data_IF_004473196204
#
_entry.id   IF_004473196204
#
_cell.length_a   1.000
_cell.length_b   1.000
_cell.length_c   1.000
_cell.angle_alpha   90.00
_cell.angle_beta   90.00
_cell.angle_gamma   90.00
#
_symmetry.space_group_name_H-M   'P 1'
#
loop_
_entity.id
_entity.type
_entity.pdbx_description
1 polymer ?
#
# COMPACT_ATOMS: atom_id res chain seq x y z
N UNK A 1 -8.36 18.64 2.03
CA UNK A 1 -8.74 17.78 3.09
C UNK A 1 -9.26 16.49 3.35
N UNK A 2 -9.81 15.91 1.96
CA UNK A 2 -10.36 14.52 2.18
C UNK A 2 -9.29 13.72 2.07
N UNK A 3 -8.25 13.80 0.73
CA UNK A 3 -7.30 12.99 0.44
C UNK A 3 -5.98 13.20 1.53
N UNK A 4 -5.58 14.45 1.95
CA UNK A 4 -4.58 14.39 2.73
C UNK A 4 -5.22 13.89 4.33
N UNK A 5 -6.18 14.14 4.46
CA UNK A 5 -6.92 13.48 5.97
C UNK A 5 -7.34 12.16 6.00
N UNK A 6 -7.24 11.90 4.95
CA UNK A 6 -8.05 10.24 4.55
C UNK A 6 -9.03 10.05 5.41
N UNK A 7 -9.85 10.90 4.85
CA UNK A 7 -11.79 11.11 4.97
C UNK A 7 -12.25 10.78 3.95
N UNK A 8 -13.52 9.57 4.50
CA UNK A 8 -14.25 9.16 3.44
C UNK A 8 -14.87 10.16 3.02
N UNK A 9 -15.25 9.95 1.68
CA UNK A 9 -15.68 11.15 0.71
C UNK A 9 -17.26 11.36 1.00
N UNK A 10 -18.17 10.17 1.83
CA UNK A 10 -19.68 10.37 2.64
C UNK A 10 -19.76 11.18 3.65
N UNK A 11 -18.24 11.72 4.71
CA UNK A 11 -17.93 12.61 5.23
C UNK A 11 -18.85 14.24 4.84
N UNK A 12 -18.33 14.59 3.25
CA UNK A 12 -18.93 15.63 2.97
C UNK A 12 -20.57 15.92 3.08
N UNK A 13 -21.08 14.53 3.23
CA UNK A 13 -22.42 15.08 3.58
C UNK A 13 -22.99 14.38 5.03
N UNK A 14 -21.74 14.63 5.81
CA UNK A 14 -22.62 14.58 7.10
C UNK A 14 -22.82 15.40 7.53
N UNK A 15 -24.33 15.77 8.25
CA UNK A 15 -24.96 17.04 9.05
C UNK A 15 -24.03 17.90 9.94
N UNK A 16 -23.23 17.30 10.69
CA UNK A 16 -22.88 18.81 11.77
C UNK A 16 -21.28 18.96 10.63
N UNK A 17 -20.85 18.11 9.43
CA UNK A 17 -20.15 18.94 8.26
C UNK A 17 -20.09 20.21 7.36
N UNK A 18 -21.60 19.91 7.28
CA UNK A 18 -22.56 20.59 6.36
C UNK A 18 -22.96 22.01 7.05
N UNK A 19 -23.48 21.50 8.39
CA UNK A 19 -24.10 22.70 9.26
C UNK A 19 -22.07 23.32 9.53
N UNK A 20 -21.89 23.15 10.17
CA UNK A 20 -19.89 23.97 9.95
C UNK A 20 -19.59 24.51 9.19
N UNK A 21 -20.09 24.01 7.68
CA UNK A 21 -19.56 24.92 6.54
C UNK A 21 -20.78 25.87 6.08
N UNK A 22 -21.92 25.87 6.21
CA UNK A 22 -22.92 26.48 6.09
C UNK A 22 -22.55 27.85 7.42
N UNK A 23 -22.09 27.35 8.54
CA UNK A 23 -22.19 28.54 9.54
C UNK A 23 -20.93 29.54 9.57
N UNK A 24 -19.59 28.94 7.97
CA UNK A 24 -18.51 29.65 7.98
C UNK A 24 -18.95 30.44 6.70
N UNK A 25 -18.84 29.78 5.62
CA UNK A 25 -19.90 30.23 4.63
C UNK A 25 -21.24 29.46 3.88
N UNK A 26 -22.03 30.16 4.20
CA UNK A 26 -23.68 29.84 3.99
C UNK A 26 -23.65 29.69 1.78
N UNK A 27 -22.53 30.60 1.34
CA UNK A 27 -23.01 30.75 -0.11
C UNK A 27 -22.15 29.26 -1.13
N UNK A 28 -21.24 28.94 -0.06
CA UNK A 28 -20.60 27.38 -0.50
C UNK A 28 -21.62 26.65 -0.48
N UNK A 29 -21.71 26.13 -1.59
CA UNK A 29 -22.26 24.36 -2.13
C UNK A 29 -21.18 23.53 -1.85
N UNK A 30 -21.71 21.96 -0.92
CA UNK A 30 -20.60 21.39 -0.58
C UNK A 30 -21.27 20.48 -1.99
N UNK A 31 -19.88 20.29 -2.81
CA UNK A 31 -20.39 18.85 -3.41
C UNK A 31 -20.73 17.96 -2.83
N UNK A 32 -21.55 16.71 -3.47
CA UNK A 32 -21.32 15.43 -3.16
C UNK A 32 -20.31 14.35 -3.48
N UNK A 33 -20.73 13.91 -2.64
CA UNK A 33 -19.97 12.46 -2.30
C UNK A 33 -19.22 12.19 -3.51
N UNK A 34 -19.85 11.73 -4.77
CA UNK A 34 -20.25 11.57 -6.22
C UNK A 34 -19.21 12.66 -6.66
N UNK A 35 -19.96 13.62 -6.78
CA UNK A 35 -18.92 14.54 -7.39
C UNK A 35 -17.27 14.67 -7.01
N UNK A 36 -17.28 14.80 -5.38
CA UNK A 36 -16.19 14.80 -5.11
C UNK A 36 -14.85 13.68 -5.25
N UNK A 37 -15.59 12.15 -5.79
CA UNK A 37 -15.04 11.28 -5.95
C UNK A 37 -14.12 11.02 -7.22
N UNK A 38 -14.97 11.75 -8.21
CA UNK A 38 -15.15 12.20 -9.35
C UNK A 38 -14.16 13.17 -9.84
N UNK A 39 -13.83 14.28 -8.97
CA UNK A 39 -12.81 15.14 -9.11
C UNK A 39 -11.50 14.93 -8.79
N UNK A 40 -11.66 14.31 -7.65
CA UNK A 40 -10.21 13.31 -6.96
C UNK A 40 -9.88 12.62 -8.17
N UNK A 41 -10.64 11.68 -8.65
CA UNK A 41 -10.19 10.56 -10.00
C UNK A 41 -9.83 11.24 -11.16
N UNK A 42 -9.93 12.63 -11.31
CA UNK A 42 -9.74 12.98 -12.62
C UNK A 42 -8.54 13.96 -12.04
N UNK A 43 -8.41 14.55 -10.99
CA UNK A 43 -6.87 14.63 -9.90
C UNK A 43 -5.87 13.65 -10.54
N UNK A 44 -5.96 12.33 -10.10
CA UNK A 44 -5.25 11.73 -10.11
C UNK A 44 -5.03 11.29 -11.64
N UNK A 45 -5.72 11.21 -11.94
CA UNK A 45 -5.27 10.71 -14.13
C UNK A 45 -4.51 11.60 -14.77
N UNK A 46 -4.49 12.76 -13.87
CA UNK A 46 -3.84 14.39 -14.65
C UNK A 46 -2.21 14.01 -13.91
N UNK A 47 -2.47 13.80 -12.78
CA UNK A 47 -0.75 13.32 -12.42
C UNK A 47 -0.03 12.24 -12.92
N UNK A 48 -1.07 11.15 -12.84
CA UNK A 48 -0.31 10.13 -13.57
C UNK A 48 -0.12 10.31 -14.47
N UNK A 49 -0.52 10.77 -15.45
CA UNK A 49 -0.39 11.73 -17.05
C UNK A 49 1.30 11.87 -17.17
N UNK A 50 1.24 12.95 -16.14
CA UNK A 50 2.82 13.38 -15.67
C UNK A 50 3.86 12.80 -15.56
N UNK A 51 3.33 12.22 -14.13
CA UNK A 51 4.47 10.86 -13.82
C UNK A 51 4.51 10.03 -14.77
N UNK A 52 4.15 9.49 -15.64
CA UNK A 52 4.08 8.32 -16.50
C UNK A 52 4.97 9.13 -18.06
N UNK A 53 4.94 10.52 -17.91
CA UNK A 53 5.52 11.43 -19.13
C UNK A 53 7.29 11.52 -18.82
N UNK A 54 7.28 11.70 -17.50
CA UNK A 54 7.96 11.78 -16.50
C UNK A 54 9.11 10.23 -16.42
N UNK A 55 8.34 9.35 -16.29
CA UNK A 55 9.14 7.87 -16.08
C UNK A 55 9.29 7.37 -17.29
N UNK A 56 9.16 7.84 -18.41
CA UNK A 56 8.72 7.29 -19.91
C UNK A 56 10.64 7.75 -20.62
N UNK A 57 11.03 8.61 -20.03
CA UNK A 57 12.32 9.09 -20.48
C UNK A 57 13.45 8.49 -20.25
N UNK A 58 14.41 8.13 -21.75
CA UNK A 58 15.43 7.29 -21.55
C UNK A 58 16.49 7.50 -20.45
N UNK A 59 16.59 8.59 -19.73
CA UNK A 59 17.29 8.94 -18.50
C UNK A 59 16.96 8.85 -17.62
N UNK A 60 15.76 8.53 -16.82
CA UNK A 60 15.31 8.41 -15.79
C UNK A 60 15.44 6.32 -15.39
N UNK A 61 16.21 6.58 -14.04
CA UNK A 61 16.61 5.82 -13.59
C UNK A 61 15.50 5.26 -12.12
N UNK A 62 14.85 4.38 -12.32
CA UNK A 62 14.07 3.85 -11.36
C UNK A 62 14.34 2.81 -10.46
N UNK A 63 14.13 2.84 -8.77
CA UNK A 63 14.01 1.63 -8.40
C UNK A 63 13.12 1.32 -7.54
N UNK A 64 12.51 0.19 -7.43
CA UNK A 64 10.98 -0.83 -7.13
C UNK A 64 11.24 -1.59 -5.93
N UNK A 65 10.46 -1.16 -5.22
CA UNK A 65 9.75 -1.91 -4.15
C UNK A 65 8.27 -2.27 -3.97
N UNK A 66 8.29 -3.62 -3.76
CA UNK A 66 7.19 -4.38 -4.02
C UNK A 66 6.47 -5.10 -2.84
N UNK A 67 5.79 -5.01 -2.23
CA UNK A 67 5.16 -5.77 -1.41
C UNK A 67 3.78 -6.50 -1.55
N UNK A 68 3.46 -8.07 -0.78
CA UNK A 68 2.65 -8.92 -1.26
C UNK A 68 1.92 -9.51 0.24
N UNK A 69 0.66 -8.92 0.28
CA UNK A 69 -0.03 -9.40 1.69
C UNK A 69 -1.27 -10.23 1.32
N UNK A 70 -1.68 -10.59 2.32
CA UNK A 70 -3.25 -11.75 2.04
C UNK A 70 -3.90 -10.48 2.97
N UNK A 71 -5.36 -9.96 2.51
CA UNK A 71 -5.83 -9.49 3.56
C UNK A 71 -6.83 -10.21 4.51
N UNK A 72 -6.84 -11.05 5.45
CA UNK A 72 -7.53 -11.58 6.12
C UNK A 72 -8.92 -11.49 6.08
N UNK A 73 -9.35 -10.29 6.46
CA UNK A 73 -11.02 -9.80 5.38
C UNK A 73 -11.62 -9.86 4.81
N UNK A 74 -10.74 -9.79 3.71
CA UNK A 74 -11.64 -10.35 2.47
C UNK A 74 -11.23 -11.63 1.62
N UNK A 75 -9.84 -12.47 1.65
CA UNK A 75 -9.30 -13.27 1.31
C UNK A 75 -8.68 -13.67 0.19
N UNK A 76 -8.40 -11.79 0.08
CA UNK A 76 -7.49 -11.73 -1.20
C UNK A 76 -6.13 -11.06 -1.06
N UNK A 77 -5.60 -11.39 -2.03
CA UNK A 77 -4.09 -11.06 -2.25
C UNK A 77 -4.05 -9.87 -2.53
N UNK A 78 -3.18 -8.87 -2.30
CA UNK A 78 -2.83 -7.75 -3.02
C UNK A 78 -1.22 -7.77 -3.16
N UNK A 79 -1.11 -6.84 -4.35
CA UNK A 79 0.86 -6.23 -4.79
C UNK A 79 0.17 -4.60 -4.68
N UNK A 80 1.19 -4.16 -3.93
CA UNK A 80 1.78 -2.91 -4.29
C UNK A 80 3.51 -3.04 -5.25
N UNK A 81 3.13 -1.66 -5.87
CA UNK A 81 4.52 -1.49 -6.55
C UNK A 81 4.90 0.38 -6.35
N UNK A 82 6.08 0.30 -5.55
CA UNK A 82 6.26 1.61 -5.25
C UNK A 82 7.50 2.06 -6.20
N UNK A 83 7.71 3.20 -7.14
CA UNK A 83 8.90 3.74 -8.07
C UNK A 83 9.57 4.45 -6.75
N UNK A 84 10.88 4.50 -6.71
CA UNK A 84 11.61 5.39 -6.07
C UNK A 84 12.50 5.93 -7.28
N UNK A 85 12.59 7.19 -7.09
CA UNK A 85 13.73 8.30 -8.46
C UNK A 85 14.13 9.24 -7.86
N UNK A 86 15.43 9.68 -8.70
CA UNK A 86 15.72 11.49 -8.26
C UNK A 86 15.26 11.85 -9.52
N UNK A 87 14.84 13.39 -9.56
CA UNK A 87 13.83 14.12 -10.36
C UNK A 87 15.80 14.86 -11.17
N UNK A 88 15.42 15.47 -12.44
CA UNK A 88 16.17 16.64 -12.62
C UNK A 88 16.88 17.68 -11.36
N UNK A 89 16.37 18.34 -10.50
CA UNK A 89 16.54 18.96 -9.60
C UNK A 89 17.13 18.23 -8.20
N UNK A 90 17.66 16.72 -8.22
CA UNK A 90 17.82 16.17 -7.28
C UNK A 90 16.85 15.85 -6.10
N UNK A 91 15.74 15.83 -6.38
CA UNK A 91 14.62 15.60 -5.33
C UNK A 91 14.65 14.09 -5.35
N UNK A 92 14.34 13.49 -3.93
CA UNK A 92 14.24 11.80 -4.04
C UNK A 92 12.12 12.01 -3.98
N UNK A 93 12.14 11.02 -5.05
CA UNK A 93 10.29 11.10 -5.29
C UNK A 93 9.95 9.33 -4.75
N UNK A 94 9.18 9.11 -4.25
CA UNK A 94 8.17 7.84 -3.86
C UNK A 94 6.71 7.65 -4.69
N UNK A 95 6.51 6.91 -4.93
CA UNK A 95 5.08 6.98 -5.94
C UNK A 95 4.23 5.64 -6.15
N UNK A 96 3.39 5.28 -5.43
CA UNK A 96 2.82 4.07 -5.70
C UNK A 96 2.07 4.49 -7.33
N UNK A 97 2.75 2.84 -7.63
CA UNK A 97 2.27 2.89 -9.65
C UNK A 97 2.06 1.80 -9.82
N UNK A 98 1.35 1.20 -8.43
CA UNK A 98 0.64 -0.34 -8.96
C UNK A 98 0.03 -0.48 -7.19
N UNK A 99 -1.11 -0.62 -7.17
CA UNK A 99 -1.90 -1.35 -6.26
C UNK A 99 -3.13 -2.12 -6.70
N UNK A 100 -2.93 -3.54 -6.43
CA UNK A 100 -4.35 -4.66 -7.35
C UNK A 100 -3.81 -5.43 -6.59
N UNK A 101 -5.40 -6.61 -6.21
CA UNK A 101 -5.05 -7.48 -6.14
C UNK A 101 -4.88 -8.49 -7.47
N UNK A 102 -4.40 -9.52 -6.62
CA UNK A 102 -3.43 -10.64 -7.62
C UNK A 102 -4.13 -12.29 -7.17
N UNK A 103 -4.28 -13.09 -7.87
CA UNK A 103 -4.88 -14.13 -7.95
C UNK A 103 -3.87 -15.23 -7.34
N UNK A 104 -2.54 -14.96 -7.37
CA UNK A 104 -1.72 -16.01 -7.09
C UNK A 104 -0.49 -15.45 -5.99
N UNK A 105 0.19 -16.24 -5.51
CA UNK A 105 2.01 -15.75 -4.72
C UNK A 105 2.80 -17.03 -5.18
N UNK A 106 2.90 -17.90 -6.75
CA UNK A 106 3.24 -17.97 -7.05
C UNK A 106 4.49 -17.18 -7.83
N UNK A 107 5.97 -17.08 -7.96
CA UNK A 107 7.04 -16.12 -8.45
C UNK A 107 6.53 -15.71 -9.83
N UNK A 108 5.95 -16.87 -10.90
CA UNK A 108 5.72 -16.64 -12.11
C UNK A 108 4.53 -15.37 -12.39
N UNK A 109 3.42 -15.84 -11.65
CA UNK A 109 2.43 -14.70 -11.62
C UNK A 109 2.48 -13.86 -10.92
N UNK A 110 3.43 -13.19 -9.91
CA UNK A 110 4.11 -12.14 -9.20
C UNK A 110 5.17 -11.42 -10.55
N UNK A 111 6.00 -12.27 -11.41
CA UNK A 111 7.02 -11.56 -12.44
C UNK A 111 6.13 -11.14 -13.48
N UNK A 112 5.27 -11.32 -13.95
CA UNK A 112 4.18 -11.41 -15.34
C UNK A 112 3.63 -10.10 -14.62
N UNK A 113 2.91 -9.72 -13.68
CA UNK A 113 2.54 -9.05 -12.74
C UNK A 113 3.27 -7.55 -13.20
N UNK A 114 4.72 -7.73 -12.32
CA UNK A 114 5.59 -6.82 -12.09
C UNK A 114 5.83 -6.07 -13.87
N UNK A 115 6.49 -7.15 -14.80
CA UNK A 115 5.88 -6.42 -15.79
C UNK A 115 5.21 -6.01 -16.59
N UNK A 116 4.05 -6.52 -15.97
CA UNK A 116 3.00 -5.90 -16.89
C UNK A 116 2.91 -4.43 -16.33
N UNK A 117 3.26 -4.16 -14.96
CA UNK A 117 3.31 -3.14 -14.71
C UNK A 117 4.72 -2.14 -14.98
N UNK A 118 5.75 -2.44 -15.26
CA UNK A 118 7.18 -1.54 -16.04
C UNK A 118 6.31 -1.53 -17.13
N UNK A 119 6.42 -2.02 -18.10
CA UNK A 119 5.43 -1.98 -19.18
C UNK A 119 4.73 -1.10 -19.08
N UNK A 120 3.58 -1.02 -18.70
CA UNK A 120 2.20 -0.27 -18.33
C UNK A 120 2.48 1.65 -17.88
N UNK A 121 3.86 1.10 -17.38
CA UNK A 121 4.19 2.62 -17.11
C UNK A 121 5.23 3.54 -18.32
N UNK A 122 5.94 2.55 -19.20
CA UNK A 122 6.95 2.47 -19.96
C UNK A 122 8.27 2.96 -19.54
N UNK A 123 8.40 2.54 -18.07
CA UNK A 123 9.84 2.84 -17.53
C UNK A 123 10.80 1.11 -17.82
N UNK A 124 12.02 2.15 -18.96
CA UNK A 124 12.57 1.71 -19.31
C UNK A 124 14.12 1.20 -18.73
N UNK A 125 14.51 1.90 -17.37
CA UNK A 125 15.66 1.68 -17.08
C UNK A 125 15.43 1.45 -14.91
N UNK A 126 15.00 0.02 -14.90
CA UNK A 126 14.82 -0.41 -13.88
C UNK A 126 16.31 -0.85 -13.35
N UNK A 127 16.81 -0.29 -12.40
CA UNK A 127 18.04 -0.66 -11.68
C UNK A 127 18.32 -1.61 -10.56
N UNK A 128 17.37 -1.85 -9.43
CA UNK A 128 17.37 -2.36 -8.54
C UNK A 128 15.60 -2.77 -8.14
N UNK A 129 15.31 -3.68 -7.59
CA UNK A 129 14.49 -4.05 -6.90
C UNK A 129 14.63 -4.57 -5.44
N UNK A 130 13.48 -4.08 -4.41
CA UNK A 130 13.24 -4.42 -3.42
C UNK A 130 12.04 -5.10 -2.87
N UNK A 131 12.06 -6.59 -3.11
CA UNK A 131 10.87 -7.34 -2.19
C UNK A 131 11.06 -7.77 -1.11
N UNK A 132 10.47 -8.87 -0.17
CA UNK A 132 10.44 -9.53 0.61
C UNK A 132 11.10 -10.38 0.96
N UNK A 133 11.50 -11.28 1.77
CA UNK A 133 12.63 -12.61 2.09
C UNK A 133 12.01 -13.91 1.99
N UNK A 134 10.58 -13.25 0.96
CA UNK A 134 9.91 -14.68 0.70
C UNK A 134 10.72 -15.26 -0.62
N UNK A 135 10.21 -17.26 -0.30
CA UNK A 135 11.26 -17.60 -1.40
C UNK A 135 10.73 -17.46 -2.99
N UNK A 136 9.53 -17.30 -2.93
CA UNK A 136 8.84 -17.13 -4.52
C UNK A 136 9.24 -15.77 -4.90
N UNK A 137 9.73 -14.96 -4.84
CA UNK A 137 9.95 -14.08 -4.84
C UNK A 137 11.31 -13.50 -5.76
N UNK A 138 12.42 -14.30 -5.11
CA UNK A 138 13.61 -14.81 -5.75
C UNK A 138 13.14 -15.12 -7.61
N UNK A 139 12.89 -16.23 -7.10
CA UNK A 139 12.02 -17.07 -8.62
C UNK A 139 11.54 -15.87 -9.37
N UNK A 140 10.62 -15.07 -9.16
CA UNK A 140 9.75 -13.66 -9.37
C UNK A 140 10.98 -12.97 -10.14
N UNK A 141 12.18 -12.24 -9.40
CA UNK A 141 12.76 -11.72 -10.11
C UNK A 141 13.59 -12.28 -10.99
N UNK A 142 14.64 -13.37 -11.35
CA UNK A 142 14.83 -14.25 -11.85
C UNK A 142 14.09 -14.23 -13.24
N UNK A 143 13.13 -14.98 -13.03
CA UNK A 143 12.10 -14.56 -14.62
C UNK A 143 11.47 -13.04 -14.35
N UNK A 144 11.95 -12.14 -14.39
CA UNK A 144 11.23 -10.61 -14.74
C UNK A 144 13.21 -10.40 -15.65
N UNK A 145 13.90 -10.08 -14.53
CA UNK A 145 15.42 -10.04 -15.74
C UNK A 145 15.54 -10.57 -16.70
N UNK A 146 15.36 -11.66 -17.20
CA UNK A 146 15.18 -12.46 -18.43
C UNK A 146 13.81 -11.56 -19.26
N UNK A 147 13.02 -11.13 -18.99
CA UNK A 147 11.89 -10.69 -19.43
C UNK A 147 12.04 -8.98 -19.82
N UNK A 148 12.90 -8.64 -18.94
CA UNK A 148 13.00 -7.00 -18.68
C UNK A 148 13.20 -6.24 -20.77
N UNK A 149 12.36 -5.04 -21.03
CA UNK A 149 12.72 -5.04 -22.33
C UNK A 149 14.22 -4.22 -22.47
N UNK A 150 15.68 -4.21 -23.12
CA UNK A 150 16.49 -3.87 -23.44
C UNK A 150 16.96 -2.59 -22.04
N UNK A 151 17.20 -3.61 -21.01
CA UNK A 151 17.52 -3.37 -19.74
C UNK A 151 19.31 -3.26 -19.89
N UNK A 152 19.66 -2.09 -20.01
CA UNK A 152 21.20 -2.44 -19.20
C UNK A 152 20.86 -2.11 -18.01
N UNK A 153 20.90 -3.54 -17.51
CA UNK A 153 20.87 -3.94 -16.77
C UNK A 153 22.46 -4.23 -15.84
N UNK A 154 22.46 -3.19 -14.81
CA UNK A 154 23.52 -2.78 -14.22
C UNK A 154 24.66 -4.09 -13.44
N UNK A 155 25.48 -4.37 -13.87
CA UNK A 155 26.40 -5.35 -13.50
C UNK A 155 26.04 -7.08 -13.80
N UNK A 156 25.19 -7.04 -14.84
CA UNK A 156 24.55 -8.63 -15.65
C UNK A 156 23.30 -8.50 -14.30
N UNK A 157 23.07 -7.91 -13.65
CA UNK A 157 21.75 -8.07 -12.63
C UNK A 157 21.49 -8.55 -11.50
N UNK A 158 23.44 -8.64 -11.19
CA UNK A 158 23.69 -9.35 -10.07
C UNK A 158 23.54 -8.36 -9.00
N UNK A 159 23.00 -7.25 -8.99
CA UNK A 159 22.70 -6.07 -8.23
C UNK A 159 20.66 -5.83 -7.67
N UNK A 160 20.32 -6.54 -8.59
CA UNK A 160 19.30 -6.19 -9.01
C UNK A 160 18.10 -6.55 -8.06
N UNK A 161 18.64 -7.56 -7.37
CA UNK A 161 17.67 -8.20 -5.84
C UNK A 161 18.31 -7.57 -4.91
N UNK A 162 17.37 -6.68 -4.45
CA UNK A 162 17.53 -5.99 -2.74
C UNK A 162 16.54 -6.80 -1.68
N UNK A 163 17.25 -7.61 -0.57
CA UNK A 163 16.47 -7.93 0.55
C UNK A 163 15.34 -6.88 1.38
N UNK A 164 14.34 -6.74 1.56
CA UNK A 164 14.10 -6.30 2.49
C UNK A 164 14.27 -5.90 3.67
N UNK A 165 15.09 -5.24 4.38
CA UNK A 165 16.05 -4.76 5.84
C UNK A 165 15.01 -5.06 7.19
N UNK A 166 13.69 -4.27 6.74
CA UNK A 166 12.75 -4.38 8.02
C UNK A 166 12.23 -5.78 7.82
N UNK A 167 12.68 -6.48 6.44
CA UNK A 167 12.25 -8.41 6.68
C UNK A 167 13.46 -9.00 7.47
N UNK A 168 14.67 -8.59 7.10
CA UNK A 168 15.77 -9.01 7.62
C UNK A 168 15.64 -9.38 9.28
N UNK A 169 15.69 -7.67 9.75
CA UNK A 169 15.26 -7.27 10.97
C UNK A 169 14.42 -8.19 12.10
N UNK A 170 13.09 -8.45 11.20
CA UNK A 170 11.97 -9.04 12.11
C UNK A 170 12.65 -10.40 11.84
N UNK A 171 13.62 -11.33 11.30
CA UNK A 171 13.77 -12.88 11.06
C UNK A 171 14.93 -12.61 12.20
N UNK A 172 16.07 -11.66 12.29
CA UNK A 172 17.07 -11.66 13.48
C UNK A 172 16.07 -11.59 14.85
N UNK A 173 15.04 -10.72 15.20
CA UNK A 173 14.29 -10.50 16.47
C UNK A 173 13.59 -11.83 16.87
N UNK A 174 13.03 -12.20 15.52
CA UNK A 174 12.26 -13.76 16.08
C UNK A 174 13.12 -14.54 16.29
N UNK A 175 14.37 -15.14 15.38
CA UNK A 175 15.25 -15.75 16.00
C UNK A 175 15.87 -15.98 17.72
N UNK A 176 16.10 -14.47 17.46
CA UNK A 176 16.60 -14.07 19.32
C UNK A 176 15.51 -13.93 20.25
N UNK A 177 14.25 -13.92 19.92
CA UNK A 177 13.39 -14.50 20.87
C UNK A 177 12.64 -16.21 21.54
N UNK A 178 13.48 -16.65 20.27
CA UNK A 178 13.54 -18.26 20.54
C UNK A 178 14.28 -18.21 22.03
N UNK A 179 15.30 -17.78 22.63
CA UNK A 179 16.04 -18.21 23.31
C UNK A 179 15.36 -17.60 24.55
N UNK A 180 14.14 -17.00 24.97
CA UNK A 180 13.06 -16.77 25.39
C UNK A 180 11.46 -17.33 25.31
N UNK A 181 11.57 -18.87 24.95
CA UNK A 181 10.10 -18.71 23.92
C UNK A 181 9.34 -19.28 25.20
N UNK A 182 9.66 -19.77 26.38
CA UNK A 182 8.63 -19.81 27.61
C UNK A 182 8.02 -18.40 27.64
N UNK A 183 8.86 -17.43 28.13
CA UNK A 183 8.59 -16.13 28.11
C UNK A 183 7.39 -15.25 27.29
N UNK A 184 7.71 -15.50 26.29
CA UNK A 184 6.82 -15.76 24.70
C UNK A 184 5.57 -16.14 24.70
N UNK A 185 5.87 -17.21 24.86
CA UNK A 185 4.67 -18.44 24.89
C UNK A 185 3.52 -18.07 26.12
N UNK A 186 3.62 -17.88 27.36
CA UNK A 186 3.25 -17.12 28.64
C UNK A 186 2.22 -15.56 27.70
N UNK A 187 3.09 -15.06 27.29
CA UNK A 187 2.48 -13.73 27.07
C UNK A 187 1.58 -13.71 25.68
N UNK A 188 1.98 -14.70 24.51
CA UNK A 188 1.25 -15.14 23.94
C UNK A 188 -0.37 -15.68 24.31
N UNK A 189 -0.32 -16.50 24.96
CA UNK A 189 -1.29 -17.52 25.96
C UNK A 189 -2.17 -16.42 26.54
N UNK A 190 -1.83 -15.42 27.12
CA UNK A 190 -2.48 -14.57 27.45
C UNK A 190 -3.06 -13.24 26.42
N UNK A 191 -2.63 -13.35 25.65
CA UNK A 191 -3.29 -12.59 24.81
C UNK A 191 -4.40 -13.51 23.95
N UNK A 192 -4.05 -14.59 23.77
CA UNK A 192 -4.81 -15.35 23.00
C UNK A 192 -6.08 -15.54 23.82
N UNK A 193 -6.27 -15.49 24.91
CA UNK A 193 -7.28 -16.05 26.01
C UNK A 193 -8.09 -14.48 26.19
N UNK A 194 -7.18 -13.34 25.65
CA UNK A 194 -8.23 -12.26 26.13
C UNK A 194 -8.97 -11.61 24.54
N UNK A 195 -8.19 -12.41 23.31
CA UNK A 195 -8.68 -12.38 22.58
C UNK A 195 -9.64 -13.06 21.96
N UNK A 196 -10.19 -14.44 22.49
CA UNK A 196 -11.04 -15.50 22.48
C UNK A 196 -12.15 -15.24 23.77
N UNK A 197 -11.80 -14.49 24.51
CA UNK A 197 -13.24 -14.89 25.80
C UNK A 197 -13.94 -13.01 25.43
N UNK A 198 -15.19 -13.80 25.81
CA UNK A 198 -16.74 -13.18 25.44
C UNK A 198 -16.91 -11.32 25.59
N UNK A 199 -15.97 -11.62 26.63
CA UNK A 199 -16.25 -10.19 27.69
C UNK A 199 -15.08 -9.20 26.63
N UNK A 200 -14.41 -9.16 26.13
CA UNK A 200 -13.69 -8.42 25.34
C UNK A 200 -14.51 -8.10 24.06
N UNK A 201 -14.95 -9.09 23.45
CA UNK A 201 -15.69 -8.84 22.45
C UNK A 201 -16.93 -8.32 22.36
N UNK A 202 -17.77 -8.59 24.30
CA UNK A 202 -18.96 -7.80 23.99
C UNK A 202 -18.44 -6.70 24.67
N UNK A 203 -17.32 -5.59 24.80
CA UNK A 203 -17.07 -4.47 25.44
C UNK A 203 -16.45 -3.98 23.91
N UNK A 204 -16.11 -4.40 22.94
CA UNK A 204 -15.62 -4.14 21.80
C UNK A 204 -16.75 -3.85 20.60
N UNK A 205 -17.80 -4.60 21.01
CA UNK A 205 -19.21 -4.19 20.24
C UNK A 205 -20.33 -3.04 21.25
N UNK A 206 -20.06 -3.41 22.29
CA UNK A 206 -20.52 -2.04 23.34
C UNK A 206 -20.06 -0.54 22.83
N UNK A 207 -19.15 -0.80 22.52
CA UNK A 207 -18.16 0.64 22.35
C UNK A 207 -18.36 0.80 20.64
N UNK A 208 -18.36 0.10 20.25
CA UNK A 208 -18.77 -0.09 18.52
C UNK A 208 -20.35 0.56 17.95
N UNK A 209 -21.51 0.15 19.34
CA UNK A 209 -22.78 0.62 19.21
C UNK A 209 -22.95 1.60 19.89
N UNK A 210 -22.10 2.09 21.13
CA UNK A 210 -22.35 3.51 21.62
C UNK A 210 -22.54 4.65 21.20
N UNK A 211 -21.00 4.47 20.13
CA UNK A 211 -20.45 5.10 18.83
C UNK A 211 -21.92 5.24 18.03
N UNK A 212 -22.63 4.20 17.81
CA UNK A 212 -23.82 4.48 16.48
C UNK A 212 -24.98 4.80 17.26
N UNK A 213 -25.48 4.62 18.93
CA UNK A 213 -26.43 5.15 19.35
C UNK A 213 -26.78 6.09 20.10
N UNK A 214 -25.24 6.88 19.97
CA UNK A 214 -25.42 8.33 20.39
C UNK A 214 -25.69 9.57 19.43
N UNK A 215 -26.12 8.71 18.02
CA UNK A 215 -25.93 9.42 16.87
C UNK A 215 -27.51 9.36 17.10
N UNK A 216 -28.32 8.63 17.29
CA UNK A 216 -29.98 8.38 17.53
C UNK A 216 -31.10 8.85 18.44
N UNK A 217 -30.13 8.83 19.56
CA UNK A 217 -30.59 9.83 20.61
C UNK A 217 -30.69 11.26 20.93
N UNK A 218 -29.92 11.90 19.51
CA UNK A 218 -30.19 13.24 19.29
C UNK A 218 -30.83 13.86 18.74
N UNK A 219 -32.41 13.30 17.83
CA UNK A 219 -33.13 13.79 17.28
C UNK A 219 -34.65 13.67 18.43
#
# INVERSE_FOLDING_TARGET
MFVVGEIPFKFVEHEAFVEYTNARNGRFMLPSRHKLSRDVSKYYLDERSKLLAYLTKPTTTVHLTTDTWTSSCQKTNYMVVTAHFIDDEWNMHKRIINFRPIGSHKGEDISSDLLKCIVGWGIKNVMTMTVDNAPSNDKALDHLIKKLPNAKIYDDGKHFHIRCMAHILNLIVKEGLKEKNYHVECVANAVKYIRHSTKFNEQQYLISTTVVTYDEQKQ
#
